data_IF_101880720591
#
_entry.id   IF_101880720591
#
_cell.length_a   1.000
_cell.length_b   1.000
_cell.length_c   1.000
_cell.angle_alpha   90.00
_cell.angle_beta   90.00
_cell.angle_gamma   90.00
#
_symmetry.space_group_name_H-M   'P 1'
#
loop_
_entity.id
_entity.type
_entity.pdbx_description
1 polymer ?
#
# COMPACT_ATOMS: atom_id res chain seq x y z
N UNK A 1 19.59 -31.14 -15.83
CA UNK A 1 19.73 -29.90 -16.48
C UNK A 1 19.59 -28.89 -14.87
N UNK A 2 20.74 -28.16 -15.14
CA UNK A 2 21.78 -27.27 -13.96
C UNK A 2 20.90 -25.73 -13.70
N UNK A 3 19.90 -25.33 -14.58
CA UNK A 3 19.29 -24.28 -14.23
C UNK A 3 17.79 -24.17 -14.31
N UNK A 4 17.14 -23.49 -13.88
CA UNK A 4 15.42 -23.71 -14.20
C UNK A 4 15.30 -22.83 -14.89
N UNK A 5 14.18 -23.25 -15.99
CA UNK A 5 13.25 -21.81 -16.54
C UNK A 5 12.69 -20.75 -16.15
N UNK A 6 12.51 -20.15 -16.33
CA UNK A 6 11.70 -18.80 -15.16
C UNK A 6 10.15 -18.86 -15.72
N UNK A 7 9.35 -18.99 -15.15
CA UNK A 7 8.20 -18.70 -15.67
C UNK A 7 6.74 -17.97 -14.76
N UNK A 8 5.52 -17.28 -15.05
CA UNK A 8 4.41 -16.77 -14.20
C UNK A 8 3.48 -17.73 -14.17
N UNK A 9 3.01 -17.58 -13.06
CA UNK A 9 1.72 -17.83 -12.65
C UNK A 9 1.09 -17.73 -13.32
N UNK A 10 -0.21 -18.26 -13.87
CA UNK A 10 -1.66 -17.64 -14.96
C UNK A 10 -2.79 -18.12 -14.22
N UNK A 11 -4.09 -17.83 -14.65
CA UNK A 11 -5.04 -18.74 -14.06
C UNK A 11 -4.88 -20.24 -14.47
N UNK A 12 -4.43 -20.35 -16.06
CA UNK A 12 -4.74 -21.62 -16.37
C UNK A 12 -3.30 -22.31 -16.52
N UNK A 13 -2.41 -21.91 -15.71
CA UNK A 13 -0.69 -22.96 -15.44
C UNK A 13 0.25 -21.91 -15.67
N UNK A 14 0.87 -22.05 -16.48
CA UNK A 14 2.39 -21.29 -16.13
C UNK A 14 2.70 -20.54 -17.60
N UNK A 15 3.26 -19.52 -17.62
CA UNK A 15 3.66 -19.06 -18.67
C UNK A 15 5.69 -18.68 -18.94
N UNK A 16 5.55 -19.20 -20.04
CA UNK A 16 7.16 -18.87 -20.04
C UNK A 16 8.11 -17.61 -19.49
N UNK A 17 8.76 -16.88 -19.24
CA UNK A 17 9.48 -15.85 -19.23
C UNK A 17 10.02 -16.39 -19.72
N UNK A 18 11.35 -17.13 -19.23
CA UNK A 18 12.49 -17.32 -19.95
C UNK A 18 13.04 -18.93 -19.86
N UNK A 19 14.20 -18.77 -20.59
CA UNK A 19 14.92 -20.32 -20.94
C UNK A 19 13.99 -20.92 -22.34
N UNK A 20 13.47 -21.09 -23.27
CA UNK A 20 12.69 -21.35 -24.58
C UNK A 20 13.56 -22.21 -24.88
N UNK A 21 14.80 -22.45 -25.12
CA UNK A 21 15.87 -23.25 -25.99
C UNK A 21 15.96 -24.43 -25.08
N UNK A 22 16.19 -24.59 -23.39
CA UNK A 22 15.86 -25.52 -22.32
C UNK A 22 14.34 -25.80 -22.37
N UNK A 23 13.60 -25.21 -22.66
CA UNK A 23 11.95 -25.74 -22.37
C UNK A 23 12.10 -26.74 -23.61
N UNK A 24 12.39 -26.23 -25.16
CA UNK A 24 12.44 -27.17 -25.81
C UNK A 24 12.79 -28.13 -26.22
N UNK A 25 14.57 -28.24 -25.61
CA UNK A 25 15.53 -29.54 -25.51
C UNK A 25 14.87 -30.23 -24.65
N UNK A 26 14.41 -29.95 -23.07
CA UNK A 26 13.35 -30.99 -22.38
C UNK A 26 12.27 -31.45 -23.01
N UNK A 27 11.46 -30.54 -23.93
CA UNK A 27 10.21 -31.15 -24.57
C UNK A 27 10.99 -32.18 -26.01
N UNK A 28 12.26 -32.09 -26.64
CA UNK A 28 12.59 -33.40 -27.42
C UNK A 28 13.22 -34.10 -26.65
N UNK A 29 13.24 -34.09 -25.77
CA UNK A 29 13.68 -35.67 -24.76
C UNK A 29 12.88 -35.83 -23.88
N UNK A 30 11.95 -36.01 -24.41
CA UNK A 30 10.26 -36.09 -23.82
C UNK A 30 9.81 -36.34 -22.02
N UNK A 31 10.75 -35.16 -21.65
CA UNK A 31 10.74 -35.10 -20.43
C UNK A 31 9.64 -34.80 -19.31
N UNK A 32 8.85 -35.21 -18.56
CA UNK A 32 7.39 -34.78 -18.28
C UNK A 32 7.12 -33.68 -17.31
N UNK A 33 8.43 -33.49 -16.37
CA UNK A 33 8.71 -32.07 -16.01
C UNK A 33 9.94 -31.36 -16.02
N UNK A 34 9.98 -30.26 -15.77
CA UNK A 34 11.26 -29.19 -15.77
C UNK A 34 11.11 -28.68 -14.53
N UNK A 35 12.52 -28.27 -13.97
CA UNK A 35 12.75 -27.38 -12.72
C UNK A 35 12.25 -25.79 -13.49
N UNK A 36 11.29 -25.20 -12.84
CA UNK A 36 11.03 -24.20 -12.87
C UNK A 36 11.34 -22.66 -11.74
N UNK A 37 11.24 -21.76 -11.51
CA UNK A 37 11.15 -21.21 -10.98
C UNK A 37 9.92 -19.94 -11.31
N UNK A 38 9.45 -20.02 -10.54
CA UNK A 38 7.67 -19.36 -10.79
C UNK A 38 8.14 -17.77 -10.21
N UNK A 39 8.09 -17.08 -10.92
CA UNK A 39 8.15 -15.29 -10.57
C UNK A 39 6.41 -15.02 -10.53
N UNK A 40 5.78 -14.22 -9.21
CA UNK A 40 5.19 -13.91 -9.73
C UNK A 40 5.50 -11.76 -9.58
N UNK A 41 6.71 -11.65 -9.07
CA UNK A 41 7.12 -10.44 -8.92
C UNK A 41 7.00 -9.54 -10.21
N UNK A 42 6.84 -9.54 -10.94
CA UNK A 42 7.18 -8.14 -11.96
C UNK A 42 5.90 -7.67 -12.07
N UNK A 43 4.42 -8.26 -12.33
CA UNK A 43 3.32 -7.68 -12.53
C UNK A 43 3.03 -6.70 -11.06
N UNK A 44 3.35 -7.59 -9.66
CA UNK A 44 2.81 -6.80 -8.57
C UNK A 44 4.06 -5.42 -8.31
N UNK A 45 5.12 -5.84 -8.77
CA UNK A 45 6.71 -5.00 -8.40
C UNK A 45 6.19 -4.05 -9.52
N UNK A 46 5.43 -3.91 -10.54
CA UNK A 46 5.22 -2.81 -11.56
C UNK A 46 4.32 -1.93 -10.57
N UNK A 47 3.05 -2.60 -10.26
CA UNK A 47 1.48 -1.71 -9.69
C UNK A 47 1.95 -1.28 -7.89
N UNK A 48 3.15 -1.91 -7.55
CA UNK A 48 3.93 -1.15 -6.48
C UNK A 48 4.33 0.13 -6.70
N UNK A 49 5.29 -0.08 -7.85
CA UNK A 49 5.89 1.55 -8.04
C UNK A 49 5.32 2.45 -8.51
N UNK A 50 4.56 1.95 -9.15
CA UNK A 50 3.23 3.17 -9.72
C UNK A 50 2.47 3.50 -8.37
N UNK A 51 2.00 2.73 -7.73
CA UNK A 51 1.29 3.13 -6.34
C UNK A 51 2.60 4.24 -5.65
N UNK A 52 3.87 3.51 -5.55
CA UNK A 52 4.76 4.78 -4.99
C UNK A 52 5.00 6.31 -5.55
N UNK A 53 4.93 6.06 -6.60
CA UNK A 53 4.97 7.26 -7.26
C UNK A 53 3.91 8.31 -7.62
N UNK A 54 2.50 7.75 -7.42
CA UNK A 54 1.18 8.64 -6.96
C UNK A 54 1.28 8.95 -5.93
N UNK A 55 1.97 8.09 -4.72
CA UNK A 55 1.87 8.75 -3.28
C UNK A 55 3.03 9.50 -3.21
N UNK A 56 4.26 9.93 -3.99
CA UNK A 56 4.76 11.03 -3.81
C UNK A 56 4.52 12.57 -4.60
N UNK A 57 3.30 12.66 -4.81
CA UNK A 57 2.57 13.80 -5.03
C UNK A 57 2.75 14.61 -4.17
N UNK A 58 2.99 16.23 -4.78
CA UNK A 58 2.75 16.94 -3.46
C UNK A 58 1.45 17.53 -3.30
N UNK A 59 0.54 16.96 -3.68
CA UNK A 59 -0.60 17.42 -3.73
C UNK A 59 -1.65 16.77 -3.02
N UNK A 60 -1.65 15.44 -2.18
CA UNK A 60 -2.20 15.02 -1.96
C UNK A 60 -2.63 14.97 0.18
N UNK A 61 -3.71 14.90 -0.21
CA UNK A 61 -4.32 15.27 1.38
C UNK A 61 -3.64 14.14 2.17
N UNK A 62 -3.91 14.32 3.94
CA UNK A 62 -3.43 13.21 4.77
C UNK A 62 -4.06 12.00 4.82
N UNK A 63 -5.32 11.50 4.28
CA UNK A 63 -6.47 10.64 4.19
C UNK A 63 -6.12 9.84 3.04
N UNK A 64 -5.71 10.70 1.93
CA UNK A 64 -5.20 9.70 0.61
C UNK A 64 -3.72 9.25 0.54
N UNK A 65 -3.37 9.88 1.29
CA UNK A 65 -1.48 8.85 1.89
C UNK A 65 -1.82 8.58 2.65
N UNK A 66 -2.83 8.14 3.66
CA UNK A 66 -2.97 7.36 4.78
C UNK A 66 -3.54 5.83 4.04
N UNK A 67 -4.57 5.84 3.14
CA UNK A 67 -4.91 4.86 2.08
C UNK A 67 -4.06 4.34 1.43
N UNK A 68 -3.24 5.38 1.03
CA UNK A 68 -2.45 4.72 -0.57
C UNK A 68 -1.52 3.68 0.85
N UNK A 69 -0.75 3.73 1.79
CA UNK A 69 -0.10 3.49 2.66
C UNK A 69 -0.85 2.07 2.88
N UNK A 70 -1.95 2.27 3.02
CA UNK A 70 -2.61 0.94 3.87
C UNK A 70 -2.45 0.04 2.61
N UNK A 71 -2.62 0.54 1.35
CA UNK A 71 -2.98 -0.48 0.13
C UNK A 71 -1.71 -1.12 0.12
N UNK A 72 -0.55 -0.45 0.23
CA UNK A 72 1.19 -1.14 0.10
C UNK A 72 0.94 -1.93 1.67
N UNK A 73 0.75 -1.59 2.46
CA UNK A 73 0.80 -2.70 3.70
C UNK A 73 -0.10 -3.56 3.02
N UNK A 74 -1.47 -3.75 2.71
CA UNK A 74 -1.99 -4.81 2.74
C UNK A 74 -2.18 -5.82 1.33
N UNK A 75 -1.98 -4.95 0.13
CA UNK A 75 -1.97 -5.69 -0.89
C UNK A 75 -0.42 -5.87 -1.38
N UNK A 76 0.42 -5.09 -0.96
CA UNK A 76 1.96 -5.63 -1.61
C UNK A 76 2.93 -5.99 -0.19
N UNK A 77 2.01 -6.11 0.65
CA UNK A 77 2.82 -6.75 2.29
C UNK A 77 4.20 -6.11 2.61
N UNK A 78 4.18 -4.57 2.62
CA UNK A 78 4.80 -3.97 2.80
C UNK A 78 5.10 -3.32 4.51
N UNK A 79 6.07 -3.87 5.13
CA UNK A 79 6.10 -3.35 6.38
C UNK A 79 6.21 -1.67 6.27
N UNK A 80 5.39 -1.22 7.41
CA UNK A 80 5.51 0.62 7.68
C UNK A 80 7.03 1.18 7.44
N UNK A 81 8.01 0.40 7.84
CA UNK A 81 9.83 1.17 7.20
C UNK A 81 9.53 0.56 6.46
N UNK A 82 9.35 -0.39 5.08
CA UNK A 82 9.44 -0.55 3.92
C UNK A 82 8.75 0.89 3.24
N UNK A 83 7.35 1.27 3.43
CA UNK A 83 6.41 1.73 2.88
C UNK A 83 7.64 3.41 3.39
N UNK A 84 7.54 3.88 5.03
CA UNK A 84 8.62 4.42 4.77
C UNK A 84 9.88 5.04 4.05
N UNK A 85 10.67 4.01 4.19
CA UNK A 85 11.98 4.20 3.21
C UNK A 85 11.79 4.47 1.43
N UNK A 86 10.46 3.85 0.85
CA UNK A 86 10.08 3.68 -0.14
C UNK A 86 9.62 5.51 -0.31
N UNK A 87 8.80 6.00 0.25
CA UNK A 87 8.07 7.34 0.21
C UNK A 87 9.32 8.69 1.06
N UNK A 88 10.25 8.36 1.29
CA UNK A 88 11.49 9.08 1.49
C UNK A 88 10.62 10.06 3.46
N UNK A 89 9.86 9.59 3.92
CA UNK A 89 9.45 9.99 5.44
C UNK A 89 10.23 9.04 6.15
N UNK A 90 9.41 9.43 7.47
CA UNK A 90 10.05 8.65 8.88
C UNK A 90 8.99 7.57 9.02
N UNK A 91 9.31 6.42 9.89
CA UNK A 91 7.98 5.40 9.92
C UNK A 91 7.43 5.65 10.63
N UNK A 92 7.40 6.74 11.42
CA UNK A 92 6.74 7.41 12.88
C UNK A 92 5.63 8.06 12.12
N UNK A 93 5.85 8.65 10.64
CA UNK A 93 4.98 9.77 10.02
C UNK A 93 3.70 8.28 9.53
N UNK A 94 4.71 7.30 8.58
CA UNK A 94 3.27 6.09 7.91
C UNK A 94 2.73 5.55 8.67
N UNK A 95 2.84 5.64 9.80
CA UNK A 95 2.10 4.78 11.13
C UNK A 95 1.21 5.98 11.56
N UNK A 96 1.96 7.18 12.03
CA UNK A 96 0.74 8.16 12.21
C UNK A 96 -0.33 8.15 11.80
N UNK A 97 -0.09 8.81 10.11
CA UNK A 97 -1.42 8.36 9.44
C UNK A 97 -2.16 7.34 8.92
N UNK A 98 -1.59 6.36 8.85
CA UNK A 98 -2.04 5.25 9.28
C UNK A 98 -3.17 4.86 9.93
N UNK A 99 -2.75 5.35 11.27
CA UNK A 99 -4.09 5.73 12.25
C UNK A 99 -5.03 6.35 12.18
N UNK A 100 -5.08 7.63 11.39
CA UNK A 100 -6.03 8.61 11.09
C UNK A 100 -7.55 7.26 10.33
N UNK A 101 -7.12 6.78 9.74
CA UNK A 101 -8.30 6.01 9.53
C UNK A 101 -8.97 4.59 10.16
N UNK A 102 -8.29 5.09 11.27
CA UNK A 102 -9.34 4.84 12.26
C UNK A 102 -10.55 5.60 12.80
N UNK A 103 -10.68 6.54 12.49
CA UNK A 103 -11.08 8.11 12.79
C UNK A 103 -12.49 7.60 12.21
N UNK A 104 -13.01 8.17 12.87
CA UNK A 104 -14.63 8.07 12.00
C UNK A 104 -14.91 8.43 10.89
N UNK A 105 -15.66 8.08 9.49
CA UNK A 105 -15.33 8.57 8.08
C UNK A 105 -16.27 10.15 8.22
N UNK A 106 -16.54 10.31 8.91
CA UNK A 106 -17.42 12.22 9.41
C UNK A 106 -15.77 12.58 9.40
N UNK A 107 -15.11 12.51 10.22
CA UNK A 107 -13.65 13.14 10.73
C UNK A 107 -12.83 13.19 10.17
N UNK A 108 -12.83 11.59 9.25
CA UNK A 108 -12.16 11.79 8.29
C UNK A 108 -12.27 13.03 6.65
N UNK A 109 -13.46 12.54 6.67
CA UNK A 109 -14.26 13.25 5.28
C UNK A 109 -13.73 15.41 6.15
N UNK A 110 -13.90 15.65 7.17
CA UNK A 110 -13.20 16.96 7.96
C UNK A 110 -12.04 17.42 6.89
N UNK A 111 -10.83 16.01 7.63
CA UNK A 111 -9.28 16.42 7.36
C UNK A 111 -9.40 16.22 5.52
N UNK A 112 -9.74 15.41 4.95
CA UNK A 112 -9.78 15.57 3.66
C UNK A 112 -10.27 16.89 2.88
N UNK A 113 -11.36 17.72 3.39
CA UNK A 113 -11.85 19.05 3.19
C UNK A 113 -10.58 19.89 3.56
N UNK A 114 -9.83 19.88 4.58
CA UNK A 114 -8.72 20.26 4.90
C UNK A 114 -9.38 21.29 6.05
N UNK A 115 -10.80 20.98 6.54
CA UNK A 115 -11.55 21.85 7.73
C UNK A 115 -10.93 21.37 9.03
N UNK A 116 -9.96 20.44 9.02
CA UNK A 116 -9.39 19.51 9.92
C UNK A 116 -7.84 19.78 9.91
N UNK A 117 -6.57 20.16 10.81
CA UNK A 117 -5.74 19.85 10.58
C UNK A 117 -5.04 18.32 11.35
N UNK A 118 -4.13 17.75 10.72
CA UNK A 118 -3.80 16.28 11.10
C UNK A 118 -3.62 16.62 12.48
N UNK A 119 -2.90 17.88 13.48
CA UNK A 119 -2.70 18.06 14.57
C UNK A 119 -4.53 18.01 15.51
N UNK A 120 -5.27 18.13 14.97
CA UNK A 120 -6.28 18.14 15.10
C UNK A 120 -7.16 16.63 15.32
N UNK A 121 -6.95 15.94 14.69
CA UNK A 121 -7.23 14.61 14.11
C UNK A 121 -6.69 13.42 15.51
N UNK A 122 -5.17 13.92 15.37
CA UNK A 122 -4.14 13.05 16.51
C UNK A 122 -4.55 13.07 18.04
N UNK A 123 -5.22 14.45 18.20
CA UNK A 123 -6.05 14.81 19.51
C UNK A 123 -7.82 13.80 19.44
N UNK A 124 -8.02 13.96 18.62
CA UNK A 124 -9.34 13.07 18.70
C UNK A 124 -8.91 11.77 18.59
N UNK A 125 -7.87 11.24 17.93
CA UNK A 125 -7.40 9.63 18.39
C UNK A 125 -7.37 9.15 19.05
N UNK A 126 -7.13 10.07 20.88
CA UNK A 126 -7.11 9.47 22.05
C UNK A 126 -8.26 9.69 22.43
N UNK A 127 -9.11 9.66 22.06
CA UNK A 127 -10.48 9.65 22.71
C UNK A 127 -11.54 8.23 22.45
N UNK A 128 -11.47 7.51 23.21
CA UNK A 128 -11.96 6.46 22.95
C UNK A 128 -13.46 5.95 22.67
N UNK A 129 -13.74 7.15 23.05
CA UNK A 129 -15.64 6.98 22.43
C UNK A 129 -15.73 7.99 21.34
N UNK A 130 -15.68 7.00 19.88
CA UNK A 130 -16.11 7.48 18.46
C UNK A 130 -16.89 8.83 18.31
N UNK A 131 -18.52 8.49 19.07
CA UNK A 131 -19.41 9.79 19.26
C UNK A 131 -18.94 11.05 19.78
N UNK A 132 -18.04 10.72 21.29
CA UNK A 132 -17.50 12.07 21.52
C UNK A 132 -16.40 12.78 20.84
N UNK A 133 -15.74 12.23 19.96
CA UNK A 133 -14.80 12.57 19.12
C UNK A 133 -15.63 12.91 17.88
N UNK A 134 -16.30 12.60 17.28
CA UNK A 134 -16.84 12.88 16.22
C UNK A 134 -17.69 14.32 16.20
N UNK A 135 -18.17 14.27 17.64
CA UNK A 135 -18.84 15.62 18.43
C UNK A 135 -18.14 16.88 18.53
N UNK A 136 -16.77 16.51 19.28
CA UNK A 136 -15.63 17.23 19.43
C UNK A 136 -15.40 18.04 18.25
N UNK A 137 -14.80 17.23 17.26
CA UNK A 137 -14.10 17.17 15.57
C UNK A 137 -15.29 18.31 15.11
N UNK A 138 -16.47 18.70 15.60
CA UNK A 138 -17.89 19.36 14.56
C UNK A 138 -17.89 20.59 15.17
N UNK A 139 -17.51 20.28 16.93
CA UNK A 139 -17.55 21.50 17.54
C UNK A 139 -16.11 22.51 16.93
N UNK A 140 -14.48 22.23 16.96
CA UNK A 140 -13.57 22.54 16.37
C UNK A 140 -13.56 22.95 15.34
N UNK A 141 -14.56 22.80 14.36
CA UNK A 141 -14.62 23.34 12.79
C UNK A 141 -16.08 24.32 13.24
N UNK A 142 -16.75 24.35 13.89
CA UNK A 142 -17.61 25.64 14.28
C UNK A 142 -16.91 26.49 14.80
N UNK A 143 -16.16 26.44 16.20
CA UNK A 143 -15.68 27.30 16.48
C UNK A 143 -14.08 27.70 15.92
N UNK A 144 -13.34 27.38 15.06
CA UNK A 144 -12.02 27.46 14.38
C UNK A 144 -10.92 27.09 15.73
N UNK A 145 -11.19 26.78 16.60
CA UNK A 145 -10.63 26.25 17.35
C UNK A 145 -8.93 25.83 16.58
N UNK A 146 -7.90 26.08 17.25
CA UNK A 146 -6.80 25.90 16.90
C UNK A 146 -5.90 24.48 18.46
N UNK A 147 -4.90 23.74 17.18
CA UNK A 147 -4.18 22.98 17.84
C UNK A 147 -3.72 23.52 19.20
#
# INVERSE_FOLDING_TARGET
MLQPVVVRATENGFELISGERRLRAATQLGWPEVPALVRQADERTMLTLALIENLQRTDLNSIEEARGYQRLHQEFSLTHQQIADAVGKDRSTVTNLLRLLSLADDVQRLLEQGRLTTGHARALLAIADARVAAGLAQQIVAEDLSV
#
